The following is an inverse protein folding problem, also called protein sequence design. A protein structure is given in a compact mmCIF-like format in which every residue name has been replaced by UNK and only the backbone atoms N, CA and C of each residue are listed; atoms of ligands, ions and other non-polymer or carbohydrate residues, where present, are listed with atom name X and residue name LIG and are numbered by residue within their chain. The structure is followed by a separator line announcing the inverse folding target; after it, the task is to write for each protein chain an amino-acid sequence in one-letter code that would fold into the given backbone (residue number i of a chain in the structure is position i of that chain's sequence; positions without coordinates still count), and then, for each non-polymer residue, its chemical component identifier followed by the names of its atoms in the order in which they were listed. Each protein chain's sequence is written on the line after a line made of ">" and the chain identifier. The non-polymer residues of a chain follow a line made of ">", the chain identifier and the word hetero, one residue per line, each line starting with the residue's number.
data_IF_854342569058
#
_entry.id   IF_854342569058
#
_cell.length_a   1.000
_cell.length_b   1.000
_cell.length_c   1.000
_cell.angle_alpha   90.00
_cell.angle_beta   90.00
_cell.angle_gamma   90.00
#
_symmetry.space_group_name_H-M   'P 1'
#
loop_
_entity.id
_entity.type
_entity.pdbx_description
1 polymer ?
#
# COMPACT_ATOMS: atom_id res chain seq x y z
N UNK A 1 -8.21 -23.25 -7.70
CA UNK A 1 -8.51 -23.99 -6.62
C UNK A 1 -7.98 -24.17 -5.66
N UNK A 2 -7.53 -23.97 -4.35
CA UNK A 2 -5.96 -24.29 -4.15
C UNK A 2 -6.69 -26.20 -3.16
N UNK A 3 -8.15 -26.26 -3.19
CA UNK A 3 -8.47 -27.60 -2.99
C UNK A 3 -9.35 -27.61 -1.84
N UNK A 4 -9.46 -26.35 -1.20
CA UNK A 4 -9.83 -26.13 0.43
C UNK A 4 -11.01 -26.38 0.36
N UNK A 5 -11.84 -26.78 1.45
CA UNK A 5 -13.11 -26.81 1.79
C UNK A 5 -13.38 -25.70 2.89
N UNK A 6 -14.90 -25.58 3.16
CA UNK A 6 -15.76 -24.86 3.97
C UNK A 6 -15.07 -23.24 4.11
N UNK A 7 -14.94 -23.23 2.73
CA UNK A 7 -13.97 -21.30 2.89
C UNK A 7 -15.01 -20.33 3.55
N UNK A 8 -14.00 -19.82 3.96
CA UNK A 8 -14.64 -18.20 4.76
C UNK A 8 -14.04 -17.11 4.12
N UNK A 9 -14.71 -16.44 4.03
CA UNK A 9 -14.54 -14.70 3.02
C UNK A 9 -14.68 -13.50 4.00
N UNK A 10 -13.88 -12.42 4.56
CA UNK A 10 -14.35 -11.55 5.42
C UNK A 10 -13.59 -9.89 4.89
N UNK A 11 -14.64 -9.34 4.05
CA UNK A 11 -13.83 -7.95 3.77
C UNK A 11 -13.51 -7.42 4.75
N UNK A 12 -12.53 -6.39 4.18
CA UNK A 12 -12.74 -5.41 5.40
C UNK A 12 -11.99 -3.64 4.37
N UNK A 13 -12.31 -2.77 4.94
CA UNK A 13 -12.08 -1.40 4.42
C UNK A 13 -11.13 -0.88 5.36
N UNK A 14 -9.69 -0.08 5.42
CA UNK A 14 -9.16 0.34 5.93
C UNK A 14 -9.11 1.89 5.21
N UNK A 15 -9.59 2.95 5.92
CA UNK A 15 -10.08 3.90 5.97
C UNK A 15 -8.50 4.95 6.18
N UNK A 16 -7.48 5.13 5.55
CA UNK A 16 -6.52 6.05 6.47
C UNK A 16 -6.30 6.99 5.47
N UNK A 17 -7.30 8.10 5.05
CA UNK A 17 -7.39 10.02 4.48
C UNK A 17 -6.79 10.49 5.52
N UNK A 18 -6.30 11.53 5.35
CA UNK A 18 -6.19 12.67 5.76
C UNK A 18 -7.14 12.95 7.17
N UNK A 19 -6.45 13.07 8.58
CA UNK A 19 -7.09 12.97 10.03
C UNK A 19 -7.87 11.91 10.31
N UNK A 20 -7.75 10.11 9.63
CA UNK A 20 -8.05 9.34 10.26
C UNK A 20 -6.82 8.55 11.12
N UNK A 21 -7.57 7.86 11.96
CA UNK A 21 -6.29 6.95 12.96
C UNK A 21 -5.95 6.15 12.32
N UNK A 22 -5.66 5.49 11.54
CA UNK A 22 -4.74 4.93 10.66
C UNK A 22 -3.92 5.92 9.66
N UNK A 23 -3.93 6.78 9.27
CA UNK A 23 -3.29 7.86 8.42
C UNK A 23 -1.57 7.84 8.99
N UNK A 24 -1.44 7.90 9.77
CA UNK A 24 -0.13 7.99 10.21
C UNK A 24 1.12 6.76 9.86
N UNK A 25 0.33 5.92 11.05
CA UNK A 25 1.16 4.70 10.56
C UNK A 25 1.19 4.35 9.07
N UNK A 26 0.00 4.22 8.15
CA UNK A 26 -0.01 4.08 6.48
C UNK A 26 0.99 4.73 5.87
N UNK A 27 1.49 6.41 6.24
CA UNK A 27 2.12 7.08 5.74
C UNK A 27 3.17 6.68 5.94
N UNK A 28 3.67 6.45 7.36
CA UNK A 28 5.18 6.02 7.52
C UNK A 28 5.35 4.40 6.95
N UNK A 29 4.51 3.63 6.90
CA UNK A 29 5.08 1.96 6.35
C UNK A 29 5.08 2.20 4.66
N UNK A 30 4.17 3.94 3.93
CA UNK A 30 4.20 3.56 2.40
C UNK A 30 5.80 4.31 2.00
N UNK A 31 5.92 5.23 2.93
CA UNK A 31 7.11 5.89 2.58
C UNK A 31 8.45 5.19 2.35
N UNK A 32 8.04 3.92 3.52
CA UNK A 32 9.80 3.23 4.15
C UNK A 32 9.33 2.26 2.48
N UNK A 33 8.36 1.45 2.15
CA UNK A 33 7.94 0.60 1.22
C UNK A 33 8.76 1.15 -0.04
N UNK A 34 8.30 2.54 -0.24
CA UNK A 34 8.67 3.39 -2.15
C UNK A 34 10.13 2.58 -1.77
N UNK A 35 10.54 3.80 -0.77
CA UNK A 35 12.27 3.33 -0.69
C UNK A 35 12.68 1.90 -0.65
N UNK A 36 12.13 1.12 -0.62
CA UNK A 36 12.56 -0.57 -0.46
C UNK A 36 12.35 -0.72 -2.21
N UNK A 37 11.31 -0.02 -2.22
CA UNK A 37 11.20 -0.82 -3.99
C UNK A 37 11.70 0.22 -4.94
N UNK A 38 12.27 1.25 -5.03
CA UNK A 38 12.76 2.20 -5.98
C UNK A 38 14.64 1.96 -6.26
N UNK A 39 15.35 0.86 -5.12
CA UNK A 39 16.28 -0.18 -6.23
C UNK A 39 16.14 -1.26 -7.49
N UNK A 40 14.70 -1.51 -6.61
CA UNK A 40 14.79 -2.91 -7.43
C UNK A 40 13.85 -2.35 -9.18
N UNK A 41 13.25 -0.82 -9.02
CA UNK A 41 12.89 -0.26 -10.28
C UNK A 41 13.57 0.56 -11.20
N UNK A 42 15.04 0.77 -10.32
CA UNK A 42 15.96 1.35 -11.31
C UNK A 42 16.99 0.07 -12.03
N UNK A 43 17.09 -0.92 -10.73
CA UNK A 43 17.79 -1.81 -11.31
C UNK A 43 17.49 -2.54 -12.70
N UNK A 44 16.03 -2.63 -12.95
CA UNK A 44 14.80 -3.61 -13.73
C UNK A 44 14.92 -2.19 -15.08
N UNK A 45 15.62 -1.02 -15.02
CA UNK A 45 15.48 -0.66 -15.72
C UNK A 45 13.92 0.49 -15.86
N UNK A 46 12.77 0.51 -15.09
CA UNK A 46 11.98 0.94 -15.34
C UNK A 46 11.63 2.45 -14.85
N UNK A 47 12.60 3.25 -14.31
CA UNK A 47 12.67 4.64 -14.13
C UNK A 47 14.13 4.55 -14.32
N UNK A 48 14.46 6.02 -13.01
CA UNK A 48 16.05 6.70 -13.36
C UNK A 48 15.76 7.23 -11.72
N UNK A 49 17.14 7.21 -11.11
CA UNK A 49 17.12 7.73 -9.07
C UNK A 49 16.50 8.88 -9.35
N UNK A 50 16.42 9.82 -9.87
CA UNK A 50 16.09 11.40 -10.37
C UNK A 50 14.45 11.68 -10.24
N UNK A 51 14.04 11.09 -11.41
CA UNK A 51 12.47 10.55 -11.70
C UNK A 51 12.22 10.16 -10.44
N UNK A 52 12.70 8.85 -10.03
CA UNK A 52 12.23 7.68 -8.59
C UNK A 52 12.23 8.58 -7.11
N UNK A 53 13.18 9.60 -7.29
CA UNK A 53 13.45 10.49 -5.93
C UNK A 53 12.00 11.74 -6.07
N UNK A 54 11.85 12.14 -7.55
CA UNK A 54 11.15 13.49 -7.73
C UNK A 54 9.53 12.75 -7.51
N UNK A 55 9.71 11.24 -7.72
CA UNK A 55 8.03 10.90 -7.48
C UNK A 55 7.80 10.58 -6.29
N UNK A 56 8.67 10.46 -5.46
CA UNK A 56 8.68 9.76 -3.95
C UNK A 56 8.50 11.27 -3.34
N UNK A 57 8.99 12.35 -3.65
CA UNK A 57 8.61 13.90 -2.55
C UNK A 57 7.31 13.79 -3.05
N UNK A 58 6.89 14.12 -4.07
CA UNK A 58 5.70 14.11 -4.83
C UNK A 58 4.71 13.45 -4.12
N UNK A 59 5.00 12.17 -4.17
CA UNK A 59 3.70 11.35 -3.06
C UNK A 59 3.37 11.64 -1.49
N UNK A 60 5.03 11.90 -1.07
CA UNK A 60 4.98 12.36 0.44
C UNK A 60 3.81 13.63 0.94
N UNK A 61 4.17 14.90 -0.22
CA UNK A 61 3.15 15.82 -0.16
C UNK A 61 1.75 15.93 -0.93
N UNK A 62 1.47 14.75 -1.24
CA UNK A 62 0.06 14.36 -1.83
C UNK A 62 -0.46 13.31 -0.60
N UNK A 63 0.07 12.68 0.47
CA UNK A 63 -0.26 11.92 1.43
C UNK A 63 -0.04 12.68 2.74
N UNK A 64 0.54 14.24 2.85
CA UNK A 64 0.36 14.59 3.67
C UNK A 64 -0.50 15.97 3.60
N UNK A 65 -1.32 15.76 2.41
CA UNK A 65 -2.71 17.12 2.07
C UNK A 65 -3.68 16.71 3.56
N UNK A 66 -4.40 18.13 3.40
CA UNK A 66 -5.45 17.62 4.26
C UNK A 66 -6.75 17.11 3.53
N UNK A 67 -6.71 16.92 2.16
CA UNK A 67 -7.63 16.28 1.70
C UNK A 67 -7.22 15.15 0.94
N UNK A 68 -6.03 14.30 1.12
CA UNK A 68 -5.97 13.45 1.25
C UNK A 68 -6.76 12.41 1.14
N UNK A 69 -7.32 11.81 0.23
CA UNK A 69 -7.89 10.52 0.47
C UNK A 69 -7.53 9.00 -0.28
N UNK A 70 -8.12 7.83 1.04
CA UNK A 70 -7.37 6.62 0.33
C UNK A 70 -7.94 5.70 1.50
N UNK A 71 -8.37 4.53 0.66
CA UNK A 71 -9.10 3.49 0.86
C UNK A 71 -8.09 2.38 0.82
N UNK A 72 -7.89 1.18 1.45
CA UNK A 72 -7.37 -0.50 1.58
C UNK A 72 -8.82 -1.15 1.52
N UNK A 73 -8.89 -1.51 0.41
CA UNK A 73 -9.73 -3.28 0.47
C UNK A 73 -9.09 -4.11 0.94
N UNK A 74 -9.00 -5.07 1.66
CA UNK A 74 -8.83 -6.25 1.74
C UNK A 74 -9.63 -7.20 1.66
N UNK A 75 -9.22 -8.16 1.23
CA UNK A 75 -9.85 -10.05 1.89
C UNK A 75 -8.79 -10.98 2.22
N UNK A 76 -9.55 -10.90 3.33
CA UNK A 76 -8.75 -12.34 3.68
C UNK A 76 -9.83 -13.77 3.56
N UNK A 77 -8.95 -13.98 3.04
CA UNK A 77 -9.85 -15.96 2.69
C UNK A 77 -9.04 -16.85 3.26
N UNK A 78 -9.87 -17.78 3.94
CA UNK A 78 -9.62 -18.95 4.75
C UNK A 78 -10.40 -20.41 4.23
N UNK A 79 -9.94 -21.14 4.72
CA UNK A 79 -10.74 -22.32 4.65
C UNK A 79 -10.14 -23.58 5.16
N UNK A 80 -10.26 -24.88 5.07
CA UNK A 80 -9.44 -26.04 5.18
C UNK A 80 -9.14 -27.06 4.16
N UNK A 81 -7.96 -27.74 4.60
CA UNK A 81 -7.47 -28.89 3.80
C UNK A 81 -8.45 -29.89 3.78
N UNK A 82 -9.00 -30.72 2.69
CA UNK A 82 -9.64 -32.01 2.44
C UNK A 82 -9.35 -33.10 3.71
#
# INVERSE_FOLDING_TARGET
>A
EAGCQNIQIRPWVIDWSAGTPDHEAFFDDLTTLMKLVQPFLIAMGETTQEEADRLYHQAELEMISEDFCALWYLLTVWGEKP
#
